data_IF_509484382655
#
_entry.id   IF_509484382655
#
_cell.length_a   1.000
_cell.length_b   1.000
_cell.length_c   1.000
_cell.angle_alpha   90.00
_cell.angle_beta   90.00
_cell.angle_gamma   90.00
#
_symmetry.space_group_name_H-M   'P 1'
#
loop_
_entity.id
_entity.type
_entity.pdbx_description
1 polymer ?
#
# COMPACT_ATOMS: atom_id res chain seq x y z
N UNK A 1 -12.02 -41.44 -0.04
CA UNK A 1 -12.93 -40.65 0.19
C UNK A 1 -12.52 -39.17 0.17
N UNK A 2 -12.56 -39.03 1.40
CA UNK A 2 -12.58 -37.31 1.98
C UNK A 2 -11.44 -37.10 2.05
N UNK A 3 -10.28 -37.47 1.54
CA UNK A 3 -9.02 -37.02 1.28
C UNK A 3 -8.92 -35.71 0.46
N UNK A 4 -9.23 -35.79 -0.57
CA UNK A 4 -9.42 -34.24 -1.53
C UNK A 4 -10.11 -33.34 -1.16
N UNK A 5 -11.20 -33.38 0.30
CA UNK A 5 -11.70 -32.29 0.41
C UNK A 5 -10.71 -31.54 0.79
N UNK A 6 -10.00 -32.11 1.91
CA UNK A 6 -9.00 -31.69 2.96
C UNK A 6 -7.80 -30.64 1.91
N UNK A 7 -7.31 -31.08 0.96
CA UNK A 7 -6.42 -30.49 0.09
C UNK A 7 -7.07 -29.21 -0.25
N UNK A 8 -8.42 -29.29 -0.74
CA UNK A 8 -8.89 -28.28 -1.35
C UNK A 8 -9.30 -27.16 -0.57
N UNK A 9 -9.25 -27.60 1.31
CA UNK A 9 -8.94 -26.43 2.33
C UNK A 9 -8.37 -25.96 2.26
N UNK A 10 -6.69 -26.34 2.13
CA UNK A 10 -5.48 -25.94 2.24
C UNK A 10 -5.08 -24.84 0.83
N UNK A 11 -5.92 -25.13 -0.36
CA UNK A 11 -5.33 -24.89 -1.71
C UNK A 11 -6.01 -23.35 -1.10
N UNK A 12 -7.21 -22.94 -0.46
CA UNK A 12 -7.95 -22.36 -0.67
C UNK A 12 -7.23 -20.93 0.55
N UNK A 13 -6.75 -21.34 1.17
CA UNK A 13 -6.20 -20.45 2.33
C UNK A 13 -4.32 -19.95 2.00
N UNK A 14 -4.01 -20.30 0.72
CA UNK A 14 -2.84 -20.36 -0.15
C UNK A 14 -2.73 -18.91 0.02
N UNK A 15 -1.53 -17.98 0.21
CA UNK A 15 -1.40 -16.44 -0.46
C UNK A 15 -1.98 -16.13 -1.60
N UNK A 16 -2.41 -15.20 -1.90
CA UNK A 16 -2.95 -14.83 -3.48
C UNK A 16 -1.59 -14.89 -4.32
N UNK A 17 -1.99 -15.29 -5.54
CA UNK A 17 -0.40 -15.19 -6.21
C UNK A 17 -1.14 -14.36 -7.45
N UNK A 18 0.12 -13.71 -8.32
CA UNK A 18 0.24 -12.79 -9.08
C UNK A 18 -0.60 -13.47 -10.48
N UNK A 19 -1.62 -12.36 -10.84
CA UNK A 19 -2.30 -12.86 -11.86
C UNK A 19 -2.92 -11.86 -12.98
N UNK A 20 -2.09 -10.69 -12.36
CA UNK A 20 -1.90 -9.27 -13.45
C UNK A 20 -0.86 -8.40 -13.01
N UNK A 21 -0.86 -7.46 -14.21
CA UNK A 21 0.64 -7.10 -14.23
C UNK A 21 1.00 -6.29 -12.66
N UNK A 22 2.06 -6.73 -12.12
CA UNK A 22 2.60 -6.10 -10.97
C UNK A 22 3.03 -4.54 -10.88
N UNK A 23 2.26 -3.71 -9.68
CA UNK A 23 2.02 -2.30 -10.00
C UNK A 23 2.61 -2.28 -8.64
N UNK A 24 3.51 -3.12 -7.45
CA UNK A 24 4.12 -2.56 -6.54
C UNK A 24 5.23 -3.74 -6.18
N UNK A 25 6.04 -3.25 -5.89
CA UNK A 25 7.14 -4.05 -5.42
C UNK A 25 7.60 -3.55 -3.83
N UNK A 26 7.69 -4.73 -3.17
CA UNK A 26 8.39 -4.14 -1.56
C UNK A 26 9.81 -5.23 -1.45
N UNK A 27 10.64 -4.31 -1.17
CA UNK A 27 12.18 -5.13 -0.49
C UNK A 27 12.80 -4.99 0.45
N UNK A 28 13.59 -5.47 0.71
CA UNK A 28 14.51 -5.07 2.13
C UNK A 28 14.25 -5.86 3.21
N UNK A 29 13.70 -5.62 4.21
CA UNK A 29 13.29 -6.38 5.17
C UNK A 29 11.95 -6.75 5.41
N UNK A 30 12.31 -7.86 4.29
CA UNK A 30 10.43 -8.20 3.88
C UNK A 30 10.66 -10.03 3.80
N UNK A 31 9.54 -10.14 3.69
CA UNK A 31 9.43 -12.35 3.29
C UNK A 31 10.49 -13.10 4.86
N UNK A 32 10.71 -14.25 4.31
CA UNK A 32 11.23 -15.13 4.87
C UNK A 32 12.59 -15.37 4.36
N UNK A 33 13.76 -16.15 4.79
CA UNK A 33 14.69 -16.36 4.01
C UNK A 33 14.22 -17.25 2.63
N UNK A 34 12.89 -18.23 2.78
CA UNK A 34 12.74 -19.23 1.77
C UNK A 34 11.95 -18.49 0.91
N UNK A 35 11.30 -16.77 1.09
CA UNK A 35 10.99 -16.17 0.16
C UNK A 35 11.64 -15.12 -0.75
N UNK A 36 12.82 -15.43 -0.10
CA UNK A 36 13.65 -13.58 -1.00
C UNK A 36 13.18 -12.55 -0.35
N UNK A 37 13.61 -11.55 -0.77
CA UNK A 37 14.18 -10.20 -0.18
C UNK A 37 13.06 -9.43 -1.21
N UNK A 38 12.06 -9.69 -1.89
CA UNK A 38 11.00 -8.90 -2.13
C UNK A 38 9.82 -9.78 -2.69
N UNK A 39 8.57 -8.56 -2.55
CA UNK A 39 7.43 -8.81 -2.99
C UNK A 39 6.80 -8.38 -3.92
N UNK A 40 5.93 -9.49 -5.01
CA UNK A 40 5.13 -8.15 -5.76
C UNK A 40 3.71 -8.72 -5.75
N UNK A 41 3.39 -7.27 -5.73
CA UNK A 41 1.52 -7.28 -5.86
C UNK A 41 1.28 -6.81 -6.77
N UNK A 42 0.00 -7.16 -7.77
CA UNK A 42 -0.79 -6.57 -8.49
C UNK A 42 -2.14 -5.73 -8.02
N UNK A 43 -2.92 -5.55 -8.89
CA UNK A 43 -3.78 -4.70 -8.48
C UNK A 43 -5.33 -5.35 -7.93
N UNK A 44 -5.72 -7.00 -7.88
CA UNK A 44 -5.84 -7.82 -7.59
C UNK A 44 -5.76 -8.32 -5.90
N UNK A 45 -3.99 -8.14 -5.49
CA UNK A 45 -3.40 -8.78 -4.45
C UNK A 45 -3.87 -7.69 -3.70
N UNK A 46 -3.70 -6.44 -4.30
CA UNK A 46 -3.90 -5.09 -3.07
C UNK A 46 -5.43 -5.04 -2.81
N UNK A 47 -6.01 -4.97 -3.55
CA UNK A 47 -7.88 -5.66 -3.67
C UNK A 47 -8.21 -6.85 -2.34
N UNK A 48 -7.76 -7.60 -2.25
CA UNK A 48 -7.75 -8.21 -1.15
C UNK A 48 -7.02 -8.37 0.10
N UNK A 49 -6.73 -7.16 0.24
CA UNK A 49 -5.98 -6.84 1.74
C UNK A 49 -7.28 -5.98 2.19
N UNK A 50 -7.19 -5.90 3.66
CA UNK A 50 -8.35 -5.02 4.12
C UNK A 50 -7.91 -3.59 3.75
N UNK A 51 -9.05 -3.09 3.10
CA UNK A 51 -9.61 -1.59 2.49
C UNK A 51 -9.84 -0.48 3.53
N UNK A 52 -9.25 0.15 3.38
CA UNK A 52 -9.74 0.88 3.92
C UNK A 52 -10.26 2.73 2.94
N UNK A 53 -11.49 3.35 3.56
CA UNK A 53 -11.94 4.67 2.56
C UNK A 53 -11.48 5.79 3.42
N UNK A 54 -10.92 7.08 2.56
CA UNK A 54 -10.50 8.13 3.37
C UNK A 54 -10.91 9.32 2.28
N UNK A 55 -12.13 10.02 3.24
CA UNK A 55 -12.54 11.20 2.62
C UNK A 55 -12.00 12.03 3.22
N UNK A 56 -11.10 12.80 2.17
CA UNK A 56 -10.34 14.24 2.92
C UNK A 56 -10.25 15.11 2.04
N UNK A 57 -9.63 16.21 2.20
CA UNK A 57 -9.20 17.67 1.30
C UNK A 57 -7.33 17.56 1.47
N UNK A 58 -6.71 17.55 0.29
CA UNK A 58 -5.34 17.10 -0.03
C UNK A 58 -4.99 18.61 -0.66
N UNK A 59 -3.76 18.80 -0.69
CA UNK A 59 -3.45 20.16 -1.27
C UNK A 59 -2.84 19.96 -2.75
N UNK A 60 -3.45 18.44 -2.98
CA UNK A 60 -3.12 18.68 -4.70
C UNK A 60 -4.42 18.25 -5.37
N UNK A 61 -5.63 18.60 -4.63
CA UNK A 61 -6.96 17.97 -5.41
C UNK A 61 -8.09 19.05 -5.02
N UNK A 62 -9.21 19.24 -5.28
CA UNK A 62 -9.91 20.39 -5.49
C UNK A 62 -11.18 19.44 -4.24
N UNK A 63 -11.76 19.90 -3.25
CA UNK A 63 -12.62 19.35 -2.35
C UNK A 63 -12.44 18.21 -1.72
N UNK A 64 -13.08 17.25 -1.45
CA UNK A 64 -12.60 16.57 -0.51
C UNK A 64 -12.70 14.95 -1.32
N UNK A 65 -12.04 14.53 -2.29
CA UNK A 65 -12.26 13.54 -3.19
C UNK A 65 -12.62 12.18 -1.62
N UNK A 66 -13.05 11.22 -2.29
CA UNK A 66 -12.67 10.01 -1.50
C UNK A 66 -11.82 8.72 -1.77
N UNK A 67 -10.82 8.56 -1.39
CA UNK A 67 -9.79 7.77 -1.30
C UNK A 67 -10.21 6.41 -1.07
N UNK A 68 -9.62 5.32 -1.57
CA UNK A 68 -9.59 4.06 -1.28
C UNK A 68 -8.71 3.00 -1.73
N UNK A 69 -8.42 1.99 -0.61
CA UNK A 69 -7.09 0.97 -0.91
C UNK A 69 -7.14 0.67 0.11
N UNK A 70 -5.92 -0.20 0.17
CA UNK A 70 -5.22 -1.12 1.46
C UNK A 70 -4.25 -0.28 2.32
N UNK A 71 -4.59 -0.70 3.45
CA UNK A 71 -3.76 -0.04 4.63
C UNK A 71 -2.47 -0.37 4.31
N UNK A 72 -1.58 1.01 4.61
CA UNK A 72 -0.19 0.15 4.13
C UNK A 72 0.64 -0.51 5.90
N UNK A 73 -0.69 -0.40 6.63
CA UNK A 73 0.13 -1.64 7.88
C UNK A 73 -0.10 -2.58 6.90
N UNK A 74 -1.41 -2.99 6.40
CA UNK A 74 -2.06 -4.32 6.18
C UNK A 74 -0.54 -4.83 5.05
N UNK A 75 -0.26 -4.07 4.01
CA UNK A 75 0.65 -4.03 2.91
C UNK A 75 1.68 -4.84 3.76
N UNK A 76 2.25 -4.07 4.51
CA UNK A 76 3.69 -4.39 5.47
C UNK A 76 3.36 -5.83 5.61
N UNK A 77 2.22 -6.69 6.62
CA UNK A 77 1.97 -7.74 7.62
C UNK A 77 1.96 -8.38 5.98
N UNK A 78 1.38 -8.11 4.48
CA UNK A 78 0.97 -9.14 3.22
C UNK A 78 2.53 -9.71 3.02
N UNK A 79 3.47 -8.72 3.25
CA UNK A 79 5.34 -8.45 3.03
C UNK A 79 6.22 -8.94 3.87
N UNK A 80 5.40 -9.51 5.40
CA UNK A 80 6.42 -10.12 6.19
C UNK A 80 6.89 -8.82 6.79
N UNK A 81 7.01 -8.04 6.68
CA UNK A 81 8.11 -6.76 6.89
C UNK A 81 8.53 -6.74 8.07
N UNK A 82 9.74 -6.35 8.51
CA UNK A 82 10.38 -6.42 9.79
C UNK A 82 11.24 -4.62 9.86
N UNK A 83 11.01 -4.25 9.23
CA UNK A 83 11.76 -2.95 9.45
C UNK A 83 11.38 -1.86 10.15
N UNK A 84 11.93 -0.48 10.28
CA UNK A 84 11.02 0.09 10.88
C UNK A 84 11.32 1.45 10.02
N UNK A 85 11.77 1.53 9.14
CA UNK A 85 11.73 2.87 8.13
C UNK A 85 11.71 2.54 6.57
N UNK A 86 10.13 3.50 6.42
CA UNK A 86 9.66 2.57 4.71
C UNK A 86 10.60 3.92 3.43
N UNK A 87 11.13 3.10 2.79
CA UNK A 87 11.34 4.34 1.26
C UNK A 87 10.67 4.12 0.50
N UNK A 88 9.57 5.01 0.28
CA UNK A 88 8.70 4.91 -0.81
C UNK A 88 8.82 5.70 -2.36
N UNK A 89 8.73 4.86 -3.34
CA UNK A 89 9.89 5.42 -4.46
C UNK A 89 8.22 5.86 -5.79
N UNK A 90 8.26 6.62 -6.84
CA UNK A 90 7.58 6.95 -7.40
C UNK A 90 8.47 6.44 -8.80
N UNK A 91 7.44 6.67 -9.82
CA UNK A 91 8.05 6.50 -10.98
C UNK A 91 8.74 7.45 -11.76
N UNK A 92 8.69 8.65 -10.96
CA UNK A 92 9.87 9.59 -11.75
C UNK A 92 11.30 9.96 -10.72
N UNK A 93 11.48 8.27 -10.14
CA UNK A 93 12.20 8.65 -9.11
C UNK A 93 12.40 9.15 -7.91
N UNK A 94 11.16 10.10 -7.06
CA UNK A 94 10.98 11.20 -5.93
C UNK A 94 10.94 9.68 -5.41
N UNK A 95 11.84 10.23 -4.46
CA UNK A 95 11.35 9.49 -3.22
C UNK A 95 11.37 9.71 -1.64
N UNK A 96 10.97 9.45 -0.87
CA UNK A 96 10.63 9.81 0.48
C UNK A 96 10.47 8.63 1.90
N UNK A 97 11.14 8.93 2.61
CA UNK A 97 10.96 8.18 4.14
C UNK A 97 10.17 8.24 4.71
N UNK A 98 9.34 7.00 5.01
CA UNK A 98 8.05 7.48 6.25
C UNK A 98 8.54 6.10 7.13
N UNK A 99 8.38 6.26 8.34
CA UNK A 99 8.54 5.84 9.54
C UNK A 99 7.46 4.77 9.63
N UNK A 100 7.74 3.36 9.66
CA UNK A 100 6.91 2.60 9.90
C UNK A 100 5.67 2.64 11.02
N UNK A 101 6.72 3.67 11.92
CA UNK A 101 5.37 3.85 12.84
C UNK A 101 4.13 4.28 12.85
N UNK A 102 4.33 5.64 11.12
CA UNK A 102 3.44 5.92 10.70
C UNK A 102 2.43 5.48 10.24
N UNK A 103 2.02 3.84 10.00
CA UNK A 103 1.77 3.14 8.83
C UNK A 103 1.28 2.20 10.30
N UNK A 104 2.04 1.77 11.41
CA UNK A 104 0.89 1.63 12.43
C UNK A 104 -0.17 2.52 13.64
N UNK A 105 0.40 3.27 13.62
CA UNK A 105 -0.43 4.20 14.40
C UNK A 105 -1.35 4.85 13.97
N UNK A 106 -1.38 5.69 12.77
CA UNK A 106 -1.78 6.20 11.36
C UNK A 106 -2.58 5.39 10.54
N UNK A 107 -4.39 5.23 10.54
CA UNK A 107 -4.69 4.84 8.78
C UNK A 107 -4.78 5.45 7.79
N UNK A 108 -3.33 5.44 7.09
CA UNK A 108 -2.34 5.67 5.95
C UNK A 108 -2.65 4.55 5.17
N UNK A 109 -3.10 5.05 3.76
CA UNK A 109 -3.48 4.26 2.73
C UNK A 109 -2.59 4.05 1.53
N UNK A 110 -2.56 3.32 0.92
CA UNK A 110 -1.91 3.12 -0.32
C UNK A 110 -3.40 3.40 -1.44
N UNK A 111 -3.58 4.55 -2.00
CA UNK A 111 -5.27 4.78 -2.66
C UNK A 111 -4.81 3.96 -3.98
N UNK A 112 -5.65 3.15 -4.45
CA UNK A 112 -5.61 2.79 -5.88
C UNK A 112 -7.21 3.34 -6.52
N UNK A 113 -7.81 3.90 -5.76
CA UNK A 113 -8.91 4.37 -6.40
C UNK A 113 -9.63 5.93 -6.10
N UNK A 114 -9.95 6.85 -6.51
CA UNK A 114 -10.57 7.44 -6.33
C UNK A 114 -11.99 7.74 -6.69
N UNK A 115 -12.66 8.38 -5.57
CA UNK A 115 -14.21 8.09 -6.04
C UNK A 115 -14.77 6.88 -6.78
N UNK A 116 -14.43 5.50 -6.21
CA UNK A 116 -14.43 4.57 -7.13
C UNK A 116 -13.49 4.24 -8.07
N UNK A 117 -13.10 4.88 -8.76
CA UNK A 117 -12.24 4.54 -9.95
C UNK A 117 -10.74 4.58 -9.61
N UNK A 118 -10.49 3.27 -10.30
CA UNK A 118 -8.81 3.22 -10.28
C UNK A 118 -8.28 4.77 -11.03
N UNK A 119 -6.88 4.84 -10.32
CA UNK A 119 -6.03 6.04 -10.67
C UNK A 119 -5.22 5.76 -11.66
N UNK A 120 -5.34 6.45 -12.89
CA UNK A 120 -4.20 6.75 -14.15
C UNK A 120 -3.13 7.53 -13.83
N UNK A 121 -2.21 6.63 -14.40
CA UNK A 121 -1.12 7.84 -14.28
C UNK A 121 -0.94 9.16 -14.07
N UNK A 122 -1.33 9.39 -15.57
CA UNK A 122 -1.93 11.07 -15.48
C UNK A 122 -2.56 11.74 -14.10
N UNK A 123 -3.42 10.86 -13.31
CA UNK A 123 -3.76 11.46 -12.21
C UNK A 123 -3.63 10.88 -11.27
N UNK A 124 -2.25 10.72 -10.65
CA UNK A 124 -1.18 9.99 -9.88
C UNK A 124 -1.22 9.34 -9.45
N UNK A 125 -1.38 8.18 -10.15
CA UNK A 125 -1.70 6.84 -9.71
C UNK A 125 -0.25 6.13 -10.40
N UNK A 126 -0.48 4.48 -10.36
CA UNK A 126 -1.44 3.90 -9.81
C UNK A 126 -1.93 4.10 -8.06
N UNK A 127 -0.93 4.41 -7.52
CA UNK A 127 -1.08 4.36 -6.52
C UNK A 127 -0.57 5.98 -5.32
N UNK A 128 -1.04 6.24 -4.92
CA UNK A 128 -0.76 7.46 -3.96
C UNK A 128 -1.33 7.32 -2.56
N UNK A 129 -0.06 7.71 -1.67
CA UNK A 129 -0.23 7.69 -0.31
C UNK A 129 -0.98 8.77 0.07
N UNK A 130 -2.18 8.58 0.72
CA UNK A 130 -3.02 9.11 1.55
C UNK A 130 -3.24 8.95 2.75
N UNK A 131 -2.91 10.38 3.65
CA UNK A 131 -3.08 10.45 4.69
C UNK A 131 -4.52 10.58 5.27
N UNK A 132 -5.10 10.49 6.52
CA UNK A 132 -6.77 10.91 6.92
C UNK A 132 -6.69 12.47 7.64
N UNK A 133 -6.18 13.58 6.90
CA UNK A 133 -5.99 15.15 6.52
C UNK A 133 -7.08 15.44 7.39
N UNK A 134 -8.33 15.51 7.10
CA UNK A 134 -9.19 15.95 7.63
C UNK A 134 -9.57 15.36 9.06
N UNK A 135 -9.55 14.03 9.33
CA UNK A 135 -9.77 13.48 10.24
C UNK A 135 -8.70 13.83 11.52
N UNK A 136 -7.47 13.72 11.37
CA UNK A 136 -6.47 14.17 11.75
C UNK A 136 -6.00 15.58 11.15
N UNK A 137 -6.55 16.72 11.69
CA UNK A 137 -5.84 17.79 10.96
C UNK A 137 -4.36 18.22 11.23
N UNK A 138 -3.81 17.57 12.20
CA UNK A 138 -2.27 17.93 12.86
C UNK A 138 -1.47 17.58 11.99
N UNK A 139 -1.87 16.20 11.39
CA UNK A 139 -1.35 15.80 9.79
C UNK A 139 -1.41 16.78 8.50
N UNK A 140 -2.05 17.73 8.53
CA UNK A 140 -1.79 18.90 7.35
C UNK A 140 -0.38 19.69 7.84
N UNK A 141 0.55 19.22 7.27
CA UNK A 141 1.56 19.93 7.26
C UNK A 141 2.51 19.42 6.43
N UNK A 142 3.78 20.36 6.16
CA UNK A 142 4.77 19.67 5.27
C UNK A 142 5.70 18.22 5.04
N UNK A 143 5.76 17.46 6.78
CA UNK A 143 6.52 16.33 6.92
C UNK A 143 5.29 15.52 6.51
N UNK A 144 4.05 15.78 6.45
CA UNK A 144 3.04 14.52 5.87
C UNK A 144 3.08 14.59 4.28
N UNK A 145 3.00 16.01 4.09
CA UNK A 145 2.68 16.29 2.53
C UNK A 145 4.17 15.67 1.77
N UNK A 146 5.25 15.69 2.23
CA UNK A 146 6.20 15.11 1.61
C UNK A 146 6.35 13.16 1.71
N UNK A 147 5.44 12.67 3.21
CA UNK A 147 5.38 11.13 2.68
C UNK A 147 4.45 11.07 2.03
N UNK A 148 3.69 11.87 1.51
CA UNK A 148 2.37 11.38 0.67
C UNK A 148 2.67 11.18 -0.76
N UNK A 149 3.56 10.22 -1.38
CA UNK A 149 3.88 10.17 -2.27
C UNK A 149 2.65 9.70 -3.49
N UNK A 150 2.95 10.49 -4.39
CA UNK A 150 1.85 9.60 -5.37
C UNK A 150 2.86 8.93 -6.84
N UNK A 151 1.78 7.97 -7.52
CA UNK A 151 2.62 7.11 -8.68
C UNK A 151 3.88 6.38 -8.40
N UNK A 152 3.17 5.74 -6.92
CA UNK A 152 4.22 4.44 -6.27
C UNK A 152 4.64 3.52 -6.92
N UNK A 153 5.27 3.07 -6.92
CA UNK A 153 5.85 1.85 -7.89
C UNK A 153 6.92 0.89 -6.77
N UNK A 154 7.69 1.51 -5.71
CA UNK A 154 8.43 0.75 -4.92
C UNK A 154 8.25 1.14 -3.34
N UNK A 155 8.63 -0.16 -2.70
CA UNK A 155 8.87 0.47 -1.26
C UNK A 155 9.70 -0.37 -0.97
N UNK A 156 10.66 0.32 -0.48
CA UNK A 156 11.83 -0.67 0.77
C UNK A 156 11.99 -0.15 1.56
N UNK A 157 12.08 -1.59 2.76
CA UNK A 157 11.75 -1.57 4.11
C UNK A 157 13.27 -1.72 4.87
N UNK A 158 13.42 -0.69 5.60
CA UNK A 158 14.97 -0.67 6.06
C UNK A 158 14.64 -1.10 7.18
N UNK A 159 16.04 -1.38 8.04
CA UNK A 159 16.20 -2.27 9.66
C UNK A 159 16.14 -0.89 10.56
#
# INVERSE_FOLDING_TARGET
>A
MSVAGLSGARAATAAPTLSGEVILTLSGQVGTPETGATTAFDLGMLDSLPQREIVTATPWHEGTPRFSGPTIDSVLEAAQARGAMLIIRALNDYASDMPVEDARTIPVILATRIDGKVISVRDKGPIFVIYPFDQQPELFNEVYFTRSVWQVTAIEVMG
#
